data_IF_087322161497
#
_entry.id   IF_087322161497
#
_cell.length_a   1.000
_cell.length_b   1.000
_cell.length_c   1.000
_cell.angle_alpha   90.00
_cell.angle_beta   90.00
_cell.angle_gamma   90.00
#
_symmetry.space_group_name_H-M   'P 1'
#
loop_
_entity.id
_entity.type
_entity.pdbx_description
1 polymer ?
#
# COMPACT_ATOMS: atom_id res chain seq x y z
N UNK A 1 -4.59 15.89 -4.26
CA UNK A 1 -4.76 14.37 -3.64
C UNK A 1 -3.37 13.98 -4.22
N UNK A 2 -2.16 13.89 -3.59
CA UNK A 2 -0.86 13.53 -4.31
C UNK A 2 -1.20 12.20 -4.07
N UNK A 3 -0.43 11.18 -5.04
CA UNK A 3 -0.90 9.75 -4.83
C UNK A 3 0.53 8.75 -5.42
N UNK A 4 1.61 8.26 -4.54
CA UNK A 4 2.54 7.63 -4.91
C UNK A 4 2.44 6.18 -4.49
N UNK A 5 3.23 5.29 -5.38
CA UNK A 5 3.20 3.64 -5.57
C UNK A 5 4.60 3.23 -5.05
N UNK A 6 5.00 2.47 -4.58
CA UNK A 6 6.38 1.70 -3.97
C UNK A 6 6.12 -0.01 -3.44
N UNK A 7 7.29 -0.54 -3.64
CA UNK A 7 7.13 -2.17 -3.18
C UNK A 7 8.02 -1.91 -2.08
N UNK A 8 7.17 -3.23 -1.51
CA UNK A 8 8.41 -3.43 -0.22
C UNK A 8 9.49 -4.61 -0.47
N UNK A 9 9.95 -5.02 -1.58
CA UNK A 9 11.07 -5.74 -1.95
C UNK A 9 12.03 -4.56 -1.80
N UNK A 10 13.18 -5.43 -1.56
CA UNK A 10 14.67 -4.38 -1.58
C UNK A 10 14.97 -3.97 -2.96
N UNK A 11 14.80 -4.60 -4.22
CA UNK A 11 15.15 -4.59 -5.57
C UNK A 11 13.74 -4.18 -6.03
N UNK A 12 12.88 -4.01 -5.79
CA UNK A 12 11.51 -3.09 -6.19
C UNK A 12 12.03 -1.87 -7.19
N UNK A 13 11.32 -1.66 -8.46
CA UNK A 13 11.64 -0.14 -8.99
C UNK A 13 11.41 0.57 -8.76
N UNK A 14 10.20 0.94 -7.71
CA UNK A 14 10.83 1.94 -6.40
C UNK A 14 10.42 1.80 -5.35
N UNK A 15 12.10 1.68 -4.32
CA UNK A 15 11.36 1.12 -3.55
C UNK A 15 11.02 1.78 -2.09
N UNK A 16 10.21 0.93 -1.27
CA UNK A 16 9.49 1.97 -0.09
C UNK A 16 10.65 2.26 0.63
N UNK A 17 10.65 3.73 1.06
CA UNK A 17 11.16 4.12 1.99
C UNK A 17 10.94 5.30 3.44
N UNK A 18 11.69 5.05 4.62
CA UNK A 18 10.63 5.79 4.98
C UNK A 18 10.04 7.33 5.26
N UNK A 19 10.90 7.73 4.20
CA UNK A 19 10.08 9.39 4.41
C UNK A 19 8.37 8.91 3.47
N UNK A 20 8.84 8.09 2.66
CA UNK A 20 6.98 7.66 1.73
C UNK A 20 6.29 7.59 2.94
N UNK A 21 6.80 6.73 4.07
CA UNK A 21 5.77 6.05 5.26
C UNK A 21 5.65 7.35 6.33
N UNK A 22 6.57 8.44 6.41
CA UNK A 22 6.09 9.42 7.18
C UNK A 22 5.05 10.95 6.39
N UNK A 23 5.56 11.04 5.17
CA UNK A 23 4.74 12.22 4.59
C UNK A 23 3.08 11.31 4.32
N UNK A 24 3.08 9.98 4.08
CA UNK A 24 1.47 9.36 3.37
C UNK A 24 0.59 9.65 4.66
N UNK A 25 -0.20 10.41 4.38
CA UNK A 25 -1.64 10.80 5.66
C UNK A 25 -2.03 9.15 5.34
N UNK A 26 -2.24 8.84 4.85
CA UNK A 26 -2.62 7.12 4.38
C UNK A 26 -1.97 5.80 4.17
N UNK A 27 -2.27 4.82 4.21
CA UNK A 27 -1.46 3.72 3.42
C UNK A 27 -1.89 2.86 3.32
N UNK A 28 -1.92 2.22 1.71
CA UNK A 28 -3.22 1.08 1.51
C UNK A 28 -2.16 0.25 1.05
N UNK A 29 -1.84 -0.87 1.38
CA UNK A 29 -1.51 -2.68 1.23
C UNK A 29 -2.48 -3.44 0.85
N UNK A 30 -1.68 -4.33 -0.09
CA UNK A 30 -2.59 -5.29 -1.48
C UNK A 30 -2.88 -6.50 0.16
N UNK A 31 -2.17 -6.74 0.39
CA UNK A 31 -1.87 -8.00 1.50
C UNK A 31 -1.08 -7.94 2.51
N UNK A 32 -1.50 -9.18 3.57
CA UNK A 32 -1.12 -8.84 4.91
C UNK A 32 0.24 -9.06 5.04
N UNK A 33 1.42 -9.69 4.40
CA UNK A 33 2.54 -9.73 4.07
C UNK A 33 3.31 -8.40 4.12
N UNK A 34 2.74 -7.60 3.38
CA UNK A 34 3.11 -5.82 2.72
C UNK A 34 2.67 -5.34 4.17
N UNK A 35 2.25 -5.32 4.88
CA UNK A 35 2.33 -4.59 6.12
C UNK A 35 2.88 -4.97 7.19
N UNK A 36 3.21 -6.42 6.91
CA UNK A 36 4.31 -6.51 7.91
C UNK A 36 5.80 -6.47 7.52
N UNK A 37 5.67 -6.53 6.52
CA UNK A 37 6.94 -6.08 5.71
C UNK A 37 6.89 -4.50 6.16
N UNK A 38 6.45 -3.75 5.66
CA UNK A 38 6.26 -2.34 6.44
C UNK A 38 6.90 -2.19 7.80
N UNK A 39 5.81 -2.64 8.41
CA UNK A 39 6.34 -2.56 10.12
C UNK A 39 7.76 -3.21 10.50
N UNK A 40 7.85 -3.94 9.67
CA UNK A 40 9.02 -4.96 9.99
C UNK A 40 10.27 -4.11 9.51
N UNK A 41 10.60 -3.29 8.37
CA UNK A 41 11.50 -2.81 8.01
C UNK A 41 11.53 -1.58 8.24
N UNK A 42 10.38 -0.54 8.99
CA UNK A 42 10.25 1.15 9.31
C UNK A 42 9.55 0.86 10.63
N UNK A 43 9.88 0.60 11.79
CA UNK A 43 8.91 0.11 12.89
C UNK A 43 8.62 1.90 13.30
N UNK A 44 9.78 3.03 13.66
CA UNK A 44 9.98 4.16 13.69
C UNK A 44 9.01 4.77 13.04
N UNK A 45 8.86 5.05 11.46
CA UNK A 45 8.33 5.35 10.87
C UNK A 45 6.84 5.13 10.97
N UNK A 46 6.38 3.77 11.11
CA UNK A 46 4.97 3.21 10.42
C UNK A 46 4.33 3.07 11.73
N UNK A 47 5.35 3.49 12.83
CA UNK A 47 4.94 3.60 14.74
C UNK A 47 3.39 4.85 14.62
N UNK A 48 2.68 4.37 14.57
CA UNK A 48 1.48 5.31 14.61
C UNK A 48 0.72 5.11 13.15
N UNK A 49 1.19 4.74 12.32
CA UNK A 49 0.97 5.25 10.96
C UNK A 49 -0.55 4.05 10.74
N UNK A 50 -1.51 4.33 9.71
CA UNK A 50 -2.77 3.25 9.72
C UNK A 50 -2.54 2.78 8.31
N UNK A 51 -1.91 1.62 7.97
CA UNK A 51 -1.94 0.95 6.84
C UNK A 51 -2.75 -0.11 7.05
N UNK A 52 -3.39 0.05 6.02
CA UNK A 52 -5.01 -0.42 5.33
C UNK A 52 -4.67 -1.82 4.34
N UNK A 53 -4.77 -2.75 5.13
CA UNK A 53 -4.71 -3.93 3.90
C UNK A 53 -6.08 -4.28 2.81
N UNK A 54 -5.90 -4.26 1.95
CA UNK A 54 -6.95 -4.21 0.95
C UNK A 54 -7.46 -6.25 0.67
N UNK A 55 -6.57 -6.70 0.88
CA UNK A 55 -7.17 -8.53 1.25
C UNK A 55 -7.17 -8.92 -0.36
N UNK A 56 -5.96 -7.70 -1.41
CA UNK A 56 -5.74 -8.09 -2.62
C UNK A 56 -4.58 -9.08 -3.05
N UNK A 57 -5.32 -10.50 -3.12
CA UNK A 57 -4.24 -11.16 -3.67
C UNK A 57 -3.72 -10.28 -5.12
N UNK A 58 -2.32 -11.45 -4.75
CA UNK A 58 -1.03 -11.16 -6.30
C UNK A 58 -1.37 -12.00 -7.09
N UNK A 59 -2.28 -12.14 -7.54
CA UNK A 59 -3.09 -12.80 -8.95
C UNK A 59 -3.38 -11.96 -10.50
N UNK A 60 -3.32 -10.99 -10.12
CA UNK A 60 -3.57 -10.43 -11.31
C UNK A 60 -2.74 -9.58 -12.42
N UNK A 61 -3.05 -10.16 -13.73
CA UNK A 61 -1.84 -8.94 -14.42
C UNK A 61 -1.58 -7.65 -14.22
N UNK A 62 -0.93 -7.46 -14.82
CA UNK A 62 -0.83 -5.88 -14.95
C UNK A 62 -1.79 -5.13 -15.88
N UNK A 63 -2.40 -4.16 -15.22
CA UNK A 63 -3.80 -3.54 -15.75
C UNK A 63 -4.77 -4.29 -15.83
N UNK A 64 -5.10 -5.39 -15.30
CA UNK A 64 -6.44 -6.11 -15.07
C UNK A 64 -6.96 -5.22 -14.78
N UNK A 65 -8.58 -5.13 -15.78
CA UNK A 65 -9.58 -5.27 -15.59
C UNK A 65 -10.44 -5.24 -14.10
N UNK A 66 -10.39 -6.73 -13.96
CA UNK A 66 -10.80 -7.33 -12.79
C UNK A 66 -9.95 -6.80 -11.29
N UNK A 67 -8.56 -6.33 -11.57
CA UNK A 67 -8.13 -5.44 -10.15
C UNK A 67 -8.46 -4.14 -9.99
N UNK A 68 -8.54 -3.63 -11.45
CA UNK A 68 -8.96 -2.50 -11.23
C UNK A 68 -10.42 -1.85 -10.78
N UNK A 69 -11.23 -2.69 -10.89
CA UNK A 69 -12.73 -2.40 -10.39
C UNK A 69 -12.65 -2.95 -9.27
N UNK A 70 -11.74 -4.31 -8.43
CA UNK A 70 -11.47 -4.45 -7.62
C UNK A 70 -11.04 -3.45 -6.30
N UNK A 71 -9.72 -2.83 -7.24
CA UNK A 71 -8.86 -2.09 -5.88
C UNK A 71 -10.03 -0.30 -6.25
N UNK A 72 -10.95 0.12 -6.97
CA UNK A 72 -11.66 0.93 -7.11
C UNK A 72 -12.79 0.68 -5.59
N UNK A 73 -13.54 -0.82 -6.22
CA UNK A 73 -14.81 -1.09 -4.56
C UNK A 73 -14.02 -0.99 -3.31
N UNK A 74 -12.71 -1.70 -3.19
CA UNK A 74 -11.89 -1.59 -1.89
C UNK A 74 -11.96 -0.31 -1.38
N UNK A 75 -11.27 0.50 -2.54
CA UNK A 75 -10.72 2.00 -2.02
C UNK A 75 -11.54 3.00 -1.88
N UNK A 76 -12.87 3.04 -2.29
CA UNK A 76 -14.01 3.66 -1.68
C UNK A 76 -14.38 4.25 -0.65
N UNK A 77 -14.55 3.10 0.24
CA UNK A 77 -15.02 3.81 1.50
C UNK A 77 -13.78 4.72 2.18
N UNK A 78 -13.18 4.44 2.00
CA UNK A 78 -12.17 5.53 2.24
C UNK A 78 -11.99 6.96 1.79
N UNK A 79 -12.21 7.30 0.32
CA UNK A 79 -11.92 7.94 -0.59
C UNK A 79 -12.67 8.77 -0.42
N UNK A 80 -14.30 8.84 -0.14
CA UNK A 80 -15.09 9.46 -0.02
C UNK A 80 -15.42 10.38 0.97
N UNK A 81 -14.35 10.90 1.10
CA UNK A 81 -14.38 12.01 2.39
C UNK A 81 -14.07 13.61 2.01
#
# INVERSE_FOLDING_TARGET
MDVLSAGTASDAEVPLDGELITRADRIFCMEARHRKAIRARFPTDAGGKSIINLGIPDRYRFMELALVELLQKKLDPYLRR
#
